data_IF_544379327677
#
_entry.id   IF_544379327677
#
_cell.length_a   1.000
_cell.length_b   1.000
_cell.length_c   1.000
_cell.angle_alpha   90.00
_cell.angle_beta   90.00
_cell.angle_gamma   90.00
#
_symmetry.space_group_name_H-M   'P 1'
#
loop_
_entity.id
_entity.type
_entity.pdbx_description
1 polymer ?
#
# COMPACT_ATOMS: atom_id res chain seq x y z
N UNK A 1 -21.49 -21.20 -28.15
CA UNK A 1 -20.17 -21.81 -27.33
C UNK A 1 -20.00 -21.21 -26.22
N UNK A 2 -20.30 -21.99 -24.66
CA UNK A 2 -19.92 -21.75 -23.60
C UNK A 2 -18.70 -21.75 -23.23
N UNK A 3 -18.00 -19.86 -23.02
CA UNK A 3 -16.47 -19.54 -22.71
C UNK A 3 -16.16 -20.46 -21.33
N UNK A 4 -15.57 -21.35 -21.96
CA UNK A 4 -14.43 -22.48 -20.77
C UNK A 4 -13.98 -21.22 -19.92
N UNK A 5 -13.74 -21.55 -18.50
CA UNK A 5 -13.09 -20.60 -17.95
C UNK A 5 -11.76 -21.79 -17.74
N UNK A 6 -10.22 -20.80 -17.81
CA UNK A 6 -8.78 -21.30 -17.72
C UNK A 6 -9.28 -22.07 -15.97
N UNK A 7 -8.88 -23.34 -15.87
CA UNK A 7 -8.67 -23.96 -14.67
C UNK A 7 -8.12 -23.42 -13.82
N UNK A 8 -6.55 -23.10 -14.24
CA UNK A 8 -5.69 -22.23 -13.63
C UNK A 8 -6.49 -20.95 -12.85
N UNK A 9 -7.31 -20.59 -12.94
CA UNK A 9 -7.95 -19.38 -11.86
C UNK A 9 -8.75 -19.87 -11.07
N UNK A 10 -8.82 -21.51 -11.30
CA UNK A 10 -10.43 -21.99 -10.40
C UNK A 10 -9.90 -22.42 -9.33
N UNK A 11 -10.31 -21.49 -8.21
CA UNK A 11 -10.10 -21.92 -6.70
C UNK A 11 -10.68 -23.13 -6.40
N UNK A 12 -10.38 -24.11 -5.65
CA UNK A 12 -10.96 -25.15 -4.72
C UNK A 12 -12.42 -25.13 -4.38
N UNK A 13 -13.42 -25.63 -4.10
CA UNK A 13 -14.83 -25.38 -3.75
C UNK A 13 -14.53 -25.02 -2.14
N UNK A 14 -13.76 -25.78 -1.72
CA UNK A 14 -13.71 -25.20 -0.14
C UNK A 14 -12.71 -23.80 0.22
N UNK A 15 -12.29 -23.59 -0.96
CA UNK A 15 -11.50 -22.07 -0.91
C UNK A 15 -12.11 -21.02 -1.47
N UNK A 16 -13.56 -21.58 -2.33
CA UNK A 16 -13.58 -19.87 -2.79
C UNK A 16 -14.55 -19.46 -1.60
N UNK A 17 -14.94 -17.73 -2.02
CA UNK A 17 -15.53 -17.20 -1.28
C UNK A 17 -16.97 -17.77 -0.70
N UNK A 18 -17.30 -17.23 0.30
CA UNK A 18 -18.53 -17.53 1.16
C UNK A 18 -19.75 -17.01 0.37
N UNK A 19 -20.76 -17.13 -0.91
CA UNK A 19 -21.37 -16.27 -1.07
C UNK A 19 -22.77 -15.34 -0.29
N UNK A 20 -22.75 -16.31 1.15
CA UNK A 20 -23.62 -15.79 2.64
C UNK A 20 -22.51 -14.79 2.69
N UNK A 21 -22.95 -13.50 1.69
CA UNK A 21 -22.68 -12.22 2.37
C UNK A 21 -23.30 -11.70 3.54
N UNK A 22 -22.28 -11.61 4.76
CA UNK A 22 -22.49 -10.86 5.94
C UNK A 22 -22.42 -9.37 5.62
N UNK A 23 -23.46 -8.83 6.46
CA UNK A 23 -23.94 -6.77 6.30
C UNK A 23 -22.55 -7.26 7.42
N UNK A 24 -21.18 -6.45 7.37
CA UNK A 24 -20.50 -6.07 7.85
C UNK A 24 -21.18 -4.64 8.93
N UNK A 25 -20.54 -4.59 9.69
CA UNK A 25 -20.35 -3.62 10.77
C UNK A 25 -19.92 -2.47 9.33
N UNK A 26 -20.43 -1.23 8.70
CA UNK A 26 -19.91 -0.30 8.37
C UNK A 26 -18.27 0.01 8.49
N UNK A 27 -17.01 -0.03 7.55
CA UNK A 27 -15.93 0.20 7.61
C UNK A 27 -15.85 1.47 8.18
N UNK A 28 -14.91 1.97 9.47
CA UNK A 28 -14.78 3.09 10.26
C UNK A 28 -14.16 4.03 9.20
N UNK A 29 -14.57 5.41 9.28
CA UNK A 29 -14.39 6.40 8.42
C UNK A 29 -13.76 7.32 9.36
N UNK A 30 -12.56 7.46 8.96
CA UNK A 30 -11.46 8.45 10.05
C UNK A 30 -11.48 9.99 9.04
N UNK A 31 -11.39 10.78 10.06
CA UNK A 31 -11.58 12.54 9.54
C UNK A 31 -9.89 13.21 9.60
N UNK A 32 -9.33 13.00 8.78
CA UNK A 32 -7.74 13.75 8.66
C UNK A 32 -7.70 14.55 9.05
N UNK A 33 -8.64 15.83 8.94
CA UNK A 33 -8.71 17.44 8.85
C UNK A 33 -7.76 17.90 10.31
N UNK A 34 -7.97 17.29 10.98
CA UNK A 34 -7.31 17.23 12.52
C UNK A 34 -5.42 17.91 11.99
N UNK A 35 -4.88 17.19 11.25
CA UNK A 35 -3.66 16.68 11.05
C UNK A 35 -3.36 18.03 9.70
N UNK A 36 -4.52 18.35 9.20
CA UNK A 36 -3.79 19.62 8.25
C UNK A 36 -4.39 21.24 8.94
N UNK A 37 -4.81 21.35 9.89
CA UNK A 37 -5.15 22.56 10.68
C UNK A 37 -4.21 23.39 11.84
N UNK A 38 -3.34 22.39 12.22
CA UNK A 38 -2.12 22.76 12.83
C UNK A 38 -0.84 22.43 12.61
N UNK A 39 0.19 23.64 12.89
CA UNK A 39 1.86 22.95 12.31
C UNK A 39 2.00 21.88 13.46
N UNK A 40 2.19 20.63 12.54
CA UNK A 40 2.54 19.80 13.49
C UNK A 40 4.05 19.96 14.19
N UNK A 41 4.33 20.51 15.27
CA UNK A 41 5.64 19.97 15.96
C UNK A 41 5.35 19.13 16.82
N UNK A 42 6.59 18.44 16.56
CA UNK A 42 7.03 16.94 17.23
C UNK A 42 6.52 17.11 18.71
N UNK A 43 5.23 16.85 19.28
CA UNK A 43 4.61 16.84 20.67
C UNK A 43 3.63 17.52 20.28
N UNK A 44 3.08 17.78 19.75
CA UNK A 44 1.82 18.77 19.52
C UNK A 44 0.24 17.80 20.03
N UNK A 45 0.50 17.16 21.04
CA UNK A 45 -0.75 16.41 22.11
C UNK A 45 -2.11 16.81 22.15
N UNK A 46 -2.38 17.88 21.15
CA UNK A 46 -3.81 18.11 21.32
C UNK A 46 -5.25 17.69 21.23
N UNK A 47 -6.14 17.93 21.88
CA UNK A 47 -7.44 17.10 21.99
C UNK A 47 -7.88 16.52 20.79
N UNK A 48 -7.66 17.02 19.82
CA UNK A 48 -8.09 16.73 18.06
C UNK A 48 -7.25 15.45 18.01
N UNK A 49 -5.66 16.05 18.02
CA UNK A 49 -4.86 14.47 17.70
C UNK A 49 -5.24 13.31 18.63
N UNK A 50 -5.37 13.79 19.68
CA UNK A 50 -5.71 12.22 20.32
C UNK A 50 -7.07 11.64 20.47
N UNK A 51 -7.95 12.39 19.64
CA UNK A 51 -8.84 11.60 19.60
C UNK A 51 -8.84 10.91 18.15
N UNK A 52 -8.36 11.62 17.13
CA UNK A 52 -7.59 10.63 15.94
C UNK A 52 -7.45 9.70 16.36
N UNK A 53 -6.19 10.01 17.00
CA UNK A 53 -5.37 8.78 16.86
C UNK A 53 -6.19 7.69 17.87
N UNK A 54 -7.10 7.58 18.68
CA UNK A 54 -7.95 6.63 19.30
C UNK A 54 -9.24 5.78 18.99
N UNK A 55 -9.12 6.98 17.33
CA UNK A 55 -10.52 6.48 16.24
C UNK A 55 -9.41 5.88 15.74
N UNK A 56 -8.24 5.54 15.69
CA UNK A 56 -7.41 4.96 14.68
C UNK A 56 -7.21 3.42 14.96
N UNK A 57 -6.56 3.42 16.13
CA UNK A 57 -6.27 2.57 17.12
C UNK A 57 -7.33 1.97 17.16
N UNK A 58 -8.48 1.97 17.13
CA UNK A 58 -9.58 1.70 17.71
C UNK A 58 -10.66 0.52 16.32
N UNK A 59 -10.04 1.09 15.35
CA UNK A 59 -10.50 0.92 13.93
C UNK A 59 -9.18 -0.09 13.93
N UNK A 60 -8.07 -0.31 13.82
CA UNK A 60 -6.80 -1.09 13.47
C UNK A 60 -7.34 -2.25 14.52
N UNK A 61 -7.58 -1.93 16.17
CA UNK A 61 -7.93 -3.41 16.44
C UNK A 61 -8.93 -4.37 16.47
N UNK A 62 -9.86 -3.66 16.13
CA UNK A 62 -11.26 -4.06 15.97
C UNK A 62 -11.64 -4.68 14.77
N UNK A 63 -11.44 -3.89 13.75
CA UNK A 63 -11.47 -3.80 12.03
C UNK A 63 -10.53 -4.80 11.65
N UNK A 64 -9.36 -3.95 11.84
CA UNK A 64 -7.85 -4.16 11.15
C UNK A 64 -8.18 -3.91 9.61
N UNK A 65 -9.15 -2.40 9.37
CA UNK A 65 -9.58 -1.77 8.27
C UNK A 65 -9.67 -0.31 8.41
N UNK A 66 -9.96 0.67 7.64
CA UNK A 66 -10.34 1.53 7.92
C UNK A 66 -10.02 2.69 6.27
N UNK A 67 -11.40 3.48 6.10
CA UNK A 67 -10.88 4.85 5.47
C UNK A 67 -10.80 6.15 5.69
N UNK A 68 -10.09 6.50 5.19
CA UNK A 68 -9.69 8.10 5.15
C UNK A 68 -10.63 9.08 4.34
N UNK A 69 -10.54 10.53 5.38
CA UNK A 69 -11.29 11.34 4.60
C UNK A 69 -10.53 12.77 4.74
N UNK A 70 -10.55 13.33 4.30
CA UNK A 70 -9.52 15.03 4.01
C UNK A 70 -8.06 14.70 4.25
N UNK A 71 -8.05 13.87 3.87
CA UNK A 71 -6.40 13.34 3.85
C UNK A 71 -5.42 14.43 3.47
N UNK A 72 -5.30 15.78 2.81
CA UNK A 72 -4.97 16.45 1.66
C UNK A 72 -4.38 16.38 0.75
N UNK A 73 -4.70 15.14 0.27
CA UNK A 73 -3.80 14.45 -0.93
C UNK A 73 -4.84 14.72 -1.91
N UNK A 74 -3.85 16.18 -2.85
CA UNK A 74 -4.74 16.52 -4.17
C UNK A 74 -5.68 15.93 -5.01
N UNK A 75 -7.04 16.08 -5.49
CA UNK A 75 -7.69 15.35 -6.27
C UNK A 75 -6.92 15.35 -7.34
N UNK A 76 -6.80 16.15 -8.23
CA UNK A 76 -5.78 16.41 -9.29
C UNK A 76 -4.25 15.17 -9.15
N UNK A 77 -3.74 15.27 -8.23
CA UNK A 77 -2.89 14.08 -8.26
C UNK A 77 -3.14 12.87 -7.96
N UNK A 78 -4.79 12.66 -7.32
CA UNK A 78 -5.20 10.99 -7.76
C UNK A 78 -5.59 10.68 -9.04
N UNK A 79 -6.26 11.49 -9.71
CA UNK A 79 -6.60 11.48 -11.25
C UNK A 79 -5.76 10.91 -11.85
N UNK A 80 -4.16 11.71 -11.73
CA UNK A 80 -3.67 11.68 -12.63
C UNK A 80 -3.04 10.11 -12.33
N UNK A 81 -2.60 9.53 -11.53
CA UNK A 81 -2.21 8.28 -11.51
C UNK A 81 -3.15 7.09 -11.51
N UNK A 82 -4.57 7.88 -11.30
CA UNK A 82 -5.59 6.44 -11.64
C UNK A 82 -5.28 6.51 -13.46
N UNK A 83 -4.99 7.81 -14.36
CA UNK A 83 -5.21 7.86 -15.39
C UNK A 83 -3.54 6.80 -15.77
N UNK A 84 -2.75 7.21 -15.51
CA UNK A 84 -1.27 6.54 -15.35
C UNK A 84 -1.82 4.93 -15.45
N UNK A 85 -1.96 4.63 -13.94
CA UNK A 85 -2.05 3.09 -14.28
C UNK A 85 -2.91 2.78 -15.47
N UNK A 86 -4.35 3.02 -15.25
CA UNK A 86 -5.51 2.83 -16.76
C UNK A 86 -4.48 2.74 -18.25
N UNK A 87 -3.16 4.08 -17.91
CA UNK A 87 -3.00 3.95 -19.68
C UNK A 87 -1.57 2.94 -19.51
N UNK A 88 -1.09 2.95 -18.73
CA UNK A 88 -0.11 1.38 -18.46
C UNK A 88 -0.56 -0.17 -18.50
N UNK A 89 -1.90 -0.15 -18.02
CA UNK A 89 -2.28 -1.52 -17.69
C UNK A 89 -2.77 -1.71 -19.30
N UNK A 90 -3.53 -0.98 -19.67
CA UNK A 90 -3.91 -0.72 -21.25
C UNK A 90 -2.71 -1.43 -22.36
N UNK A 91 -1.60 -1.28 -22.14
CA UNK A 91 -0.70 -1.69 -22.87
C UNK A 91 -0.48 -3.13 -23.41
N UNK A 92 -0.40 -3.55 -24.57
CA UNK A 92 0.12 -5.09 -24.78
C UNK A 92 0.90 -5.48 -23.62
N UNK A 93 0.72 -7.23 -23.51
CA UNK A 93 1.33 -7.81 -22.52
C UNK A 93 2.83 -7.72 -22.72
N UNK A 94 3.18 -7.58 -23.61
CA UNK A 94 5.13 -7.86 -24.17
C UNK A 94 5.61 -6.28 -23.67
N UNK A 95 4.86 -5.39 -23.81
CA UNK A 95 4.95 -4.12 -23.55
C UNK A 95 5.36 -3.82 -21.86
N UNK A 96 4.13 -4.42 -21.34
CA UNK A 96 4.11 -4.43 -20.02
C UNK A 96 5.34 -5.18 -18.85
N UNK A 97 5.63 -6.61 -19.98
CA UNK A 97 6.61 -7.47 -19.31
C UNK A 97 8.07 -7.43 -19.85
N UNK A 98 8.31 -6.01 -19.93
CA UNK A 98 9.88 -5.37 -20.29
C UNK A 98 10.36 -4.92 -19.03
N UNK A 99 9.34 -4.32 -17.79
CA UNK A 99 9.07 -3.92 -16.92
C UNK A 99 9.17 -5.46 -16.03
N UNK A 100 9.06 -6.67 -15.98
CA UNK A 100 8.84 -7.49 -15.14
C UNK A 100 9.67 -7.41 -14.21
N UNK A 101 9.32 -8.47 -13.01
CA UNK A 101 9.87 -8.48 -11.62
C UNK A 101 10.53 -9.95 -12.05
N UNK A 102 11.57 -10.55 -11.58
CA UNK A 102 12.65 -11.57 -11.56
C UNK A 102 13.08 -11.86 -9.98
N UNK A 103 13.60 -13.14 -10.08
CA UNK A 103 14.18 -13.30 -8.76
C UNK A 103 15.29 -13.12 -7.87
N UNK A 104 16.04 -11.85 -8.94
CA UNK A 104 17.16 -10.76 -8.06
C UNK A 104 16.19 -9.42 -7.46
N UNK A 105 15.25 -9.12 -8.36
CA UNK A 105 14.40 -7.49 -8.42
C UNK A 105 12.73 -8.18 -8.27
N UNK A 106 11.93 -7.97 -7.08
CA UNK A 106 10.60 -8.05 -6.80
C UNK A 106 9.72 -6.73 -7.43
N UNK A 107 10.13 -5.82 -7.74
CA UNK A 107 9.82 -4.79 -8.39
C UNK A 107 9.46 -4.72 -9.90
N UNK A 108 8.42 -4.20 -9.87
CA UNK A 108 7.91 -4.06 -11.60
C UNK A 108 7.15 -4.44 -11.77
N UNK A 109 6.54 -4.94 -13.20
CA UNK A 109 5.38 -5.73 -13.24
C UNK A 109 5.23 -7.31 -12.83
N UNK A 110 3.80 -7.76 -12.98
CA UNK A 110 3.87 -8.89 -12.50
C UNK A 110 2.46 -9.76 -13.04
N UNK A 111 2.13 -10.42 -13.87
CA UNK A 111 0.79 -11.02 -14.01
C UNK A 111 1.00 -12.70 -13.24
N UNK A 112 1.80 -12.92 -12.79
CA UNK A 112 2.11 -14.42 -12.33
C UNK A 112 1.90 -14.94 -10.72
N UNK A 113 0.94 -13.98 -10.20
CA UNK A 113 0.72 -14.25 -8.58
C UNK A 113 -0.10 -15.44 -8.10
N UNK A 114 -0.06 -16.12 -7.51
CA UNK A 114 -1.14 -17.35 -6.98
C UNK A 114 -1.17 -16.62 -5.64
N UNK A 115 -2.71 -17.19 -5.33
CA UNK A 115 -3.31 -17.54 -4.06
C UNK A 115 -3.90 -18.36 -3.75
N UNK A 116 -2.95 -19.40 -2.49
CA UNK A 116 -3.48 -20.78 -2.46
C UNK A 116 -2.96 -21.87 -3.03
N UNK A 117 -2.20 -21.42 -4.26
CA UNK A 117 -1.60 -21.90 -5.44
C UNK A 117 -2.34 -21.85 -6.22
N UNK A 118 -3.34 -21.00 -6.55
CA UNK A 118 -4.37 -20.95 -7.53
C UNK A 118 -4.06 -19.08 -8.23
N UNK A 119 -3.59 -19.51 -9.73
CA UNK A 119 -3.86 -18.27 -10.45
C UNK A 119 -4.36 -16.91 -9.94
N UNK A 120 -4.21 -16.06 -9.46
CA UNK A 120 -5.05 -14.61 -9.44
C UNK A 120 -5.34 -14.28 -10.51
N UNK A 121 -6.96 -14.12 -10.58
CA UNK A 121 -7.47 -12.84 -12.29
C UNK A 121 -7.05 -11.77 -11.42
N UNK A 122 -5.90 -11.05 -11.80
CA UNK A 122 -5.23 -9.86 -11.46
C UNK A 122 -3.68 -9.82 -11.94
N UNK A 123 -3.18 -8.50 -12.48
CA UNK A 123 -2.05 -7.97 -12.38
C UNK A 123 -1.41 -7.08 -11.85
N UNK A 124 -0.13 -6.81 -11.53
CA UNK A 124 0.33 -5.65 -10.38
C UNK A 124 1.37 -5.25 -11.04
N UNK A 125 1.47 -3.85 -10.50
CA UNK A 125 3.03 -3.40 -10.91
C UNK A 125 3.74 -3.20 -9.18
N UNK A 126 4.74 -3.70 -8.81
CA UNK A 126 5.15 -3.42 -7.70
C UNK A 126 6.18 -2.06 -7.31
N UNK A 127 6.18 -1.08 -7.05
CA UNK A 127 7.49 0.08 -6.65
C UNK A 127 7.50 0.47 -5.01
N UNK A 128 9.09 0.97 -4.71
CA UNK A 128 9.31 1.14 -3.88
C UNK A 128 9.89 2.68 -4.07
N UNK A 129 9.49 3.49 -2.79
CA UNK A 129 9.48 5.03 -3.18
C UNK A 129 11.08 5.53 -2.86
N UNK A 130 11.39 4.59 -2.17
CA UNK A 130 13.05 4.89 -1.95
C UNK A 130 14.10 4.08 -3.23
N UNK A 131 14.57 4.43 -3.68
CA UNK A 131 15.09 4.19 -5.12
C UNK A 131 16.60 4.69 -5.13
N UNK A 132 17.68 3.42 -4.80
CA UNK A 132 17.55 1.92 -4.50
C UNK A 132 16.21 1.83 -3.20
N UNK A 133 15.72 0.33 -3.14
CA UNK A 133 15.31 0.19 -1.85
C UNK A 133 16.28 -0.75 -1.51
N UNK A 134 16.82 -0.50 0.52
CA UNK A 134 18.17 -1.37 0.84
C UNK A 134 17.32 -2.28 1.36
N UNK A 135 17.57 -3.64 0.94
CA UNK A 135 16.93 -4.86 1.69
C UNK A 135 18.08 -5.51 2.51
N UNK A 136 18.24 -5.58 3.84
CA UNK A 136 18.94 -6.57 4.39
C UNK A 136 18.67 -7.81 4.03
N UNK A 137 20.30 -8.70 3.83
CA UNK A 137 20.60 -10.25 3.28
C UNK A 137 20.71 -11.43 4.12
N UNK A 138 20.26 -10.94 5.53
CA UNK A 138 20.46 -12.02 6.47
C UNK A 138 21.48 -11.45 7.27
N UNK A 139 22.08 -11.88 8.87
CA UNK A 139 22.59 -11.24 9.30
C UNK A 139 23.81 -12.84 10.04
N UNK A 140 23.94 -13.44 9.63
CA UNK A 140 24.84 -14.77 10.28
C UNK A 140 26.77 -14.62 9.66
N UNK A 141 26.93 -13.48 10.55
CA UNK A 141 28.13 -12.91 10.63
C UNK A 141 28.15 -11.96 10.81
N UNK A 142 29.04 -10.93 11.25
CA UNK A 142 29.12 -9.75 12.13
C UNK A 142 28.85 -8.48 10.94
N UNK A 143 29.01 -8.79 10.05
CA UNK A 143 28.52 -8.06 8.27
C UNK A 143 26.74 -7.85 8.08
N UNK A 144 26.48 -6.90 8.39
CA UNK A 144 25.18 -6.92 7.68
C UNK A 144 25.22 -6.59 6.00
N UNK A 145 25.48 -7.50 5.60
CA UNK A 145 24.86 -7.40 3.56
C UNK A 145 23.84 -6.93 3.53
N UNK A 146 23.58 -5.82 2.96
CA UNK A 146 22.68 -5.46 2.14
C UNK A 146 22.64 -5.58 0.76
N UNK A 147 21.12 -5.45 0.04
CA UNK A 147 20.76 -5.70 -1.76
C UNK A 147 20.16 -4.42 -2.13
N UNK A 148 20.51 -3.82 -3.36
CA UNK A 148 20.11 -2.68 -3.57
C UNK A 148 19.35 -3.58 -4.73
N UNK A 149 18.07 -2.99 -3.71
CA UNK A 149 17.05 -3.15 -5.53
C UNK A 149 16.21 -1.93 -6.02
N UNK A 150 15.94 -1.71 -7.45
CA UNK A 150 16.00 -0.84 -8.06
C UNK A 150 14.56 -0.68 -8.56
N UNK A 151 13.82 0.46 -8.98
CA UNK A 151 12.41 -0.02 -9.64
C UNK A 151 12.59 -0.11 -11.08
N UNK A 152 11.92 -0.95 -11.63
CA UNK A 152 12.30 -0.67 -12.98
C UNK A 152 10.93 -0.08 -13.97
N UNK A 153 10.92 1.37 -13.48
CA UNK A 153 9.79 1.65 -14.33
C UNK A 153 9.54 1.78 -15.70
N UNK A 154 8.28 1.86 -16.21
CA UNK A 154 8.62 1.72 -17.91
C UNK A 154 8.36 3.14 -18.68
N UNK A 155 9.00 2.90 -19.89
CA UNK A 155 9.22 4.00 -20.82
C UNK A 155 7.74 4.69 -20.93
N UNK A 156 6.85 4.05 -21.16
CA UNK A 156 5.24 4.35 -21.08
C UNK A 156 4.35 4.02 -20.43
N UNK A 157 3.49 4.77 -19.87
CA UNK A 157 3.01 6.37 -19.78
C UNK A 157 4.83 7.13 -19.20
N UNK A 158 5.13 8.04 -19.80
CA UNK A 158 6.43 8.23 -18.95
C UNK A 158 6.06 8.84 -17.95
N UNK A 159 5.56 9.46 -17.52
CA UNK A 159 5.08 10.51 -16.03
C UNK A 159 4.32 9.44 -15.16
N UNK A 160 4.68 8.16 -15.16
CA UNK A 160 3.99 7.02 -14.55
C UNK A 160 4.79 7.41 -12.70
N UNK A 161 6.29 7.14 -13.07
CA UNK A 161 7.18 7.36 -11.85
C UNK A 161 6.69 8.69 -11.16
N UNK A 162 6.87 9.93 -11.56
CA UNK A 162 6.88 11.33 -11.14
C UNK A 162 5.30 11.27 -10.62
N UNK A 163 4.24 10.47 -10.89
CA UNK A 163 2.68 10.99 -10.57
C UNK A 163 2.69 9.55 -9.09
N UNK A 164 3.20 8.46 -9.41
CA UNK A 164 3.75 7.60 -8.14
C UNK A 164 4.24 8.28 -7.13
N UNK A 165 5.64 8.33 -6.99
CA UNK A 165 6.34 9.23 -6.27
C UNK A 165 5.79 10.15 -5.49
N UNK A 166 5.33 11.11 -5.93
CA UNK A 166 4.44 12.03 -5.56
C UNK A 166 3.18 12.09 -4.57
N UNK A 167 2.23 11.06 -5.49
CA UNK A 167 1.64 10.67 -4.41
C UNK A 167 2.13 10.10 -3.14
N UNK A 168 3.08 9.08 -3.52
CA UNK A 168 3.82 8.41 -2.14
C UNK A 168 4.30 9.35 -1.20
N UNK A 169 5.04 10.27 -1.79
CA UNK A 169 5.38 11.19 -0.78
C UNK A 169 4.70 12.09 0.04
N UNK A 170 3.63 12.61 -0.78
CA UNK A 170 2.46 13.38 0.10
C UNK A 170 1.46 12.29 0.84
N UNK A 171 1.31 10.84 1.12
CA UNK A 171 1.23 10.24 1.57
C UNK A 171 2.27 10.07 3.01
N UNK A 172 3.28 9.65 2.74
CA UNK A 172 4.64 9.55 3.82
C UNK A 172 5.02 10.73 4.40
N UNK A 173 5.21 11.88 3.89
CA UNK A 173 6.06 12.63 4.50
C UNK A 173 5.12 13.65 5.32
N UNK A 174 5.94 13.75 6.39
CA UNK A 174 5.47 14.87 7.26
C UNK A 174 4.27 14.82 8.33
N UNK A 175 2.80 14.72 7.76
CA UNK A 175 1.47 14.71 8.32
C UNK A 175 1.52 13.63 8.81
N UNK A 176 1.83 12.24 8.57
CA UNK A 176 1.52 10.89 9.21
C UNK A 176 2.55 10.48 9.99
N UNK A 177 3.69 11.12 10.33
CA UNK A 177 4.56 10.62 10.94
C UNK A 177 4.44 10.92 12.29
N UNK A 178 3.59 11.95 12.47
CA UNK A 178 2.99 11.88 14.36
C UNK A 178 2.12 10.44 14.48
N UNK A 179 1.14 10.10 13.30
CA UNK A 179 0.63 8.93 13.71
C UNK A 179 1.35 7.97 14.01
N UNK A 180 2.49 7.52 13.03
CA UNK A 180 3.82 6.44 13.70
C UNK A 180 4.16 7.05 14.84
N UNK A 181 4.97 8.04 15.44
CA UNK A 181 5.05 7.93 16.82
C UNK A 181 4.07 8.14 18.15
N UNK A 182 2.87 8.49 17.30
CA UNK A 182 1.56 7.72 18.63
C UNK A 182 0.58 6.52 18.79
N UNK A 183 1.07 5.71 17.27
CA UNK A 183 1.00 4.58 17.28
C UNK A 183 2.08 3.69 17.59
N UNK A 184 3.31 4.24 18.00
CA UNK A 184 4.31 2.91 18.36
C UNK A 184 4.34 2.54 19.52
N UNK A 185 4.40 1.24 19.62
CA UNK A 185 4.39 0.38 21.04
C UNK A 185 4.63 1.03 22.03
N UNK A 186 6.17 2.07 22.04
CA UNK A 186 6.85 2.61 23.26
C UNK A 186 5.96 3.67 23.71
N UNK A 187 4.46 4.31 23.06
CA UNK A 187 4.08 5.27 23.51
C UNK A 187 2.99 4.52 24.29
N UNK A 188 3.12 2.85 24.98
CA UNK A 188 2.46 2.58 26.03
C UNK A 188 3.15 2.68 27.12
N UNK A 189 2.87 3.71 28.28
CA UNK A 189 3.53 3.75 28.97
C UNK A 189 2.37 2.71 29.82
N UNK A 190 2.84 1.24 30.19
CA UNK A 190 2.28 0.35 31.08
C UNK A 190 2.73 0.60 32.46
N UNK A 191 1.86 1.92 33.11
CA UNK A 191 1.57 1.56 34.30
C UNK A 191 1.46 0.76 34.60
N UNK A 192 2.23 0.39 35.79
CA UNK A 192 2.44 -1.25 36.34
C UNK A 192 1.05 -0.87 37.43
N UNK A 193 0.18 -1.73 37.11
CA UNK A 193 -0.66 -2.84 38.23
C UNK A 193 -0.73 -3.78 37.83
#
# INVERSE_FOLDING_TARGET
MGSEFDPDFIQKPDQRPNPDIFEAESIPIIDLSPLLTSPIIAGDDTLPIRILVAEIKAACSEVGFLQVINHGVPIELLERVQSAAKEFFALPTEEKRRVRRDDENFLGYYDMENTKNVRDWKEVFDFAVNDPMIVPTSSEGKETRVQEIWNRWPEYPKDMRYQYIDISLELISGRYSILEDLLSPESEDFGKY
#
